data_IF_980168321927
#
_entry.id   IF_980168321927
#
_cell.length_a   1.000
_cell.length_b   1.000
_cell.length_c   1.000
_cell.angle_alpha   90.00
_cell.angle_beta   90.00
_cell.angle_gamma   90.00
#
_symmetry.space_group_name_H-M   'P 1'
#
loop_
_entity.id
_entity.type
_entity.pdbx_description
1 polymer ?
#
# COMPACT_ATOMS: atom_id res chain seq x y z
N UNK A 1 18.32 -7.36 -4.44
CA UNK A 1 16.86 -6.86 -3.60
C UNK A 1 16.19 -6.39 -5.35
N UNK A 2 15.49 -7.43 -5.56
CA UNK A 2 14.46 -6.76 -6.49
C UNK A 2 13.18 -5.68 -6.39
N UNK A 3 13.39 -4.45 -6.65
CA UNK A 3 12.75 -3.74 -6.27
C UNK A 3 10.89 -4.11 -6.10
N UNK A 4 10.57 -3.48 -4.58
CA UNK A 4 9.25 -4.03 -4.89
C UNK A 4 8.10 -3.51 -5.71
N UNK A 5 7.44 -4.23 -6.78
CA UNK A 5 6.67 -4.07 -7.88
C UNK A 5 5.38 -3.67 -7.22
N UNK A 6 5.11 -2.55 -7.01
CA UNK A 6 4.16 -1.71 -6.64
C UNK A 6 2.99 -1.61 -7.62
N UNK A 7 1.55 -1.57 -7.48
CA UNK A 7 0.79 -1.20 -8.26
C UNK A 7 -0.45 -1.38 -7.67
N UNK A 8 -1.46 -0.87 -7.94
CA UNK A 8 -2.82 -0.30 -7.23
C UNK A 8 -4.30 -0.52 -8.41
N UNK A 9 -5.11 -0.75 -8.15
CA UNK A 9 -6.88 -0.24 -8.76
C UNK A 9 -7.45 0.49 -7.91
N UNK A 10 -8.41 1.32 -8.54
CA UNK A 10 -9.58 1.94 -7.99
C UNK A 10 -10.67 0.81 -7.98
N UNK A 11 -11.46 0.98 -6.56
CA UNK A 11 -12.65 0.13 -6.33
C UNK A 11 -13.40 1.12 -5.53
N UNK A 12 -14.37 1.39 -5.91
CA UNK A 12 -15.36 2.79 -5.38
C UNK A 12 -14.74 3.78 -4.69
N UNK A 13 -14.16 4.31 -5.35
CA UNK A 13 -12.97 5.59 -5.19
C UNK A 13 -12.12 5.64 -4.16
N UNK A 14 -11.62 4.09 -3.94
CA UNK A 14 -10.70 3.96 -2.84
C UNK A 14 -9.44 3.00 -3.59
N UNK A 15 -8.51 3.73 -3.42
CA UNK A 15 -6.93 2.60 -3.76
C UNK A 15 -6.74 1.39 -3.42
N UNK A 16 -6.67 0.52 -4.04
CA UNK A 16 -6.84 -0.99 -3.36
C UNK A 16 -4.92 -1.08 -3.54
N UNK A 17 -4.12 -1.43 -2.92
CA UNK A 17 -2.73 -1.77 -3.10
C UNK A 17 -2.44 -3.14 -4.18
N UNK A 18 -1.67 -3.26 -5.00
CA UNK A 18 -1.34 -4.56 -5.16
C UNK A 18 0.16 -4.89 -5.52
N UNK A 19 0.57 -5.49 -6.50
CA UNK A 19 2.18 -6.27 -6.91
C UNK A 19 1.42 -7.45 -8.18
N UNK A 20 2.47 -7.56 -8.86
CA UNK A 20 2.61 -8.72 -9.84
C UNK A 20 3.79 -9.68 -10.06
N UNK A 21 3.53 -10.33 -10.57
CA UNK A 21 4.33 -11.17 -10.74
C UNK A 21 4.43 -12.01 -11.98
N UNK A 22 5.32 -12.47 -13.02
CA UNK A 22 5.28 -13.06 -14.38
C UNK A 22 4.55 -14.68 -14.26
N UNK A 23 3.48 -14.85 -15.18
CA UNK A 23 3.22 -15.82 -15.35
C UNK A 23 3.11 -16.42 -16.88
N UNK A 24 3.01 -17.53 -17.41
CA UNK A 24 1.82 -18.03 -18.56
C UNK A 24 0.60 -17.82 -18.99
N UNK A 25 -0.24 -17.42 -19.52
CA UNK A 25 -1.24 -17.80 -19.68
C UNK A 25 -2.13 -18.23 -20.53
N UNK A 26 -2.48 -19.58 -20.78
CA UNK A 26 -3.04 -20.38 -21.77
C UNK A 26 -4.25 -19.97 -22.56
N UNK A 27 -4.21 -19.16 -23.97
CA UNK A 27 -4.72 -18.96 -24.56
C UNK A 27 -4.48 -19.44 -26.05
N UNK A 28 -5.01 -20.61 -26.55
CA UNK A 28 -4.46 -21.18 -27.91
C UNK A 28 -3.30 -21.48 -27.65
N UNK A 29 -1.98 -20.64 -27.92
CA UNK A 29 -0.68 -20.82 -27.45
C UNK A 29 -0.07 -19.91 -25.73
N UNK A 30 0.89 -19.97 -25.10
CA UNK A 30 1.65 -19.60 -23.76
C UNK A 30 1.57 -18.24 -24.40
N UNK A 31 1.61 -17.25 -23.34
CA UNK A 31 1.56 -15.69 -23.39
C UNK A 31 2.17 -15.38 -21.99
N UNK A 32 3.36 -15.29 -21.94
CA UNK A 32 4.15 -14.41 -20.74
C UNK A 32 3.48 -13.43 -20.64
N UNK A 33 2.99 -12.76 -19.96
CA UNK A 33 2.33 -11.43 -18.91
C UNK A 33 2.20 -11.48 -17.78
N UNK A 34 2.05 -10.10 -17.05
CA UNK A 34 1.45 -9.99 -15.86
C UNK A 34 0.25 -10.74 -14.91
N UNK A 35 0.15 -11.19 -13.62
CA UNK A 35 -0.58 -11.80 -12.82
C UNK A 35 -0.23 -10.15 -11.61
N UNK A 36 -1.61 -9.47 -11.45
CA UNK A 36 -1.76 -8.80 -10.82
C UNK A 36 -2.50 -9.24 -9.13
N UNK A 37 -1.69 -9.35 -8.16
CA UNK A 37 -2.50 -9.32 -7.04
C UNK A 37 -2.73 -7.89 -6.38
N UNK A 38 -4.35 -8.12 -5.43
CA UNK A 38 -4.39 -7.09 -5.03
C UNK A 38 -4.61 -7.39 -3.16
N UNK A 39 -4.73 -6.54 -2.21
CA UNK A 39 -4.91 -6.51 -1.03
C UNK A 39 -6.19 -6.39 -0.44
N UNK A 40 -7.14 -6.40 -1.81
CA UNK A 40 -8.74 -7.22 -1.30
C UNK A 40 -8.83 -8.48 -1.55
N UNK A 41 -8.12 -9.53 -2.02
CA UNK A 41 -7.94 -11.03 -2.43
C UNK A 41 -8.55 -10.76 -3.97
N UNK A 42 -8.19 -9.96 -4.31
CA UNK A 42 -8.67 -9.90 -6.24
C UNK A 42 -7.53 -10.18 -6.69
N UNK A 43 -7.56 -11.27 -7.70
CA UNK A 43 -6.17 -11.54 -8.90
C UNK A 43 -6.73 -10.59 -10.13
N UNK A 44 -5.74 -10.59 -10.75
CA UNK A 44 -6.34 -9.94 -12.45
C UNK A 44 -4.99 -11.14 -13.30
N UNK A 45 -5.95 -12.15 -14.09
CA UNK A 45 -5.12 -12.73 -14.77
C UNK A 45 -5.40 -12.67 -16.69
N UNK A 46 -6.03 -11.77 -16.91
CA UNK A 46 -6.57 -11.43 -17.82
C UNK A 46 -8.35 -10.63 -17.71
N UNK A 47 -8.72 -11.54 -16.26
CA UNK A 47 -10.14 -11.29 -15.99
C UNK A 47 -9.67 -11.14 -14.35
N UNK A 48 -10.32 -10.03 -13.82
CA UNK A 48 -10.41 -10.26 -12.26
C UNK A 48 -11.00 -10.98 -11.70
N UNK A 49 -10.49 -11.46 -10.81
CA UNK A 49 -11.51 -13.45 -10.02
C UNK A 49 -10.67 -13.28 -8.48
N UNK A 50 -11.77 -13.33 -7.84
CA UNK A 50 -11.44 -14.18 -6.51
C UNK A 50 -10.74 -15.20 -6.44
N UNK A 51 -9.97 -15.10 -5.07
CA UNK A 51 -9.26 -16.22 -4.94
C UNK A 51 -10.07 -17.90 -5.50
N UNK A 52 -10.93 -18.01 -5.19
CA UNK A 52 -11.48 -19.25 -5.57
C UNK A 52 -11.04 -19.41 -6.81
N UNK A 53 -12.25 -18.53 -7.51
CA UNK A 53 -11.74 -18.61 -9.14
C UNK A 53 -10.28 -18.36 -9.80
N UNK A 54 -9.81 -17.80 -9.03
CA UNK A 54 -7.93 -18.03 -9.15
C UNK A 54 -7.90 -19.65 -9.14
N UNK A 55 -7.99 -20.51 -8.46
CA UNK A 55 -7.73 -21.81 -7.61
C UNK A 55 -8.17 -22.40 -8.99
N UNK A 56 -9.41 -21.82 -9.75
CA UNK A 56 -10.02 -22.58 -10.80
C UNK A 56 -9.40 -22.62 -11.91
N UNK A 57 -8.84 -20.93 -12.37
CA UNK A 57 -7.55 -21.15 -13.64
C UNK A 57 -6.94 -21.72 -12.85
N UNK A 58 -5.89 -22.01 -12.19
CA UNK A 58 -5.03 -22.98 -11.90
C UNK A 58 -5.43 -24.60 -12.77
N UNK A 59 -5.94 -24.81 -11.92
CA UNK A 59 -6.90 -26.27 -12.04
C UNK A 59 -6.85 -26.34 -13.79
N UNK A 60 -7.77 -25.83 -14.49
CA UNK A 60 -8.00 -25.74 -15.54
C UNK A 60 -6.84 -25.82 -16.63
N UNK A 61 -5.04 -25.11 -16.13
CA UNK A 61 -4.62 -24.57 -17.21
C UNK A 61 -4.51 -23.35 -17.71
N UNK A 62 -5.28 -22.65 -17.03
CA UNK A 62 -5.37 -21.15 -18.09
C UNK A 62 -4.51 -20.63 -17.14
N UNK A 63 -4.17 -20.16 -16.09
CA UNK A 63 -2.65 -19.86 -15.38
C UNK A 63 -1.94 -20.87 -15.27
N UNK A 64 -0.90 -21.27 -16.69
CA UNK A 64 -0.28 -22.17 -16.86
C UNK A 64 0.91 -22.20 -15.57
N UNK A 65 0.97 -23.68 -15.13
CA UNK A 65 2.56 -23.99 -14.38
C UNK A 65 2.68 -25.23 -15.06
N UNK A 66 2.90 -25.69 -16.17
CA UNK A 66 3.13 -26.76 -17.10
C UNK A 66 3.10 -26.15 -18.26
N UNK A 67 4.61 -26.52 -19.12
CA UNK A 67 5.03 -25.98 -20.13
C UNK A 67 5.55 -26.57 -20.94
N UNK A 68 4.30 -27.68 -22.20
CA UNK A 68 4.58 -28.72 -22.83
C UNK A 68 5.89 -28.67 -23.75
N UNK A 69 6.68 -29.46 -24.10
CA UNK A 69 7.84 -29.19 -25.34
C UNK A 69 7.02 -28.84 -26.83
N UNK A 70 7.83 -28.39 -27.50
CA UNK A 70 7.16 -27.79 -28.73
C UNK A 70 5.62 -27.01 -28.48
N UNK A 71 4.96 -26.39 -27.55
CA UNK A 71 4.94 -25.83 -27.53
C UNK A 71 4.74 -24.26 -28.07
N UNK A 72 4.14 -23.23 -28.20
CA UNK A 72 4.54 -21.82 -29.01
C UNK A 72 3.92 -21.00 -27.69
N UNK A 73 4.86 -20.05 -27.49
CA UNK A 73 4.92 -18.87 -26.24
C UNK A 73 4.86 -17.77 -27.29
N UNK A 74 4.59 -16.38 -26.64
CA UNK A 74 5.49 -15.11 -26.99
C UNK A 74 5.20 -14.01 -25.73
N UNK A 75 5.72 -12.88 -25.84
CA UNK A 75 5.75 -11.86 -24.58
C UNK A 75 5.51 -10.61 -25.17
N UNK A 76 4.11 -10.19 -24.59
CA UNK A 76 4.07 -8.50 -24.83
C UNK A 76 4.57 -7.98 -26.09
N UNK A 77 4.60 -8.81 -27.21
CA UNK A 77 4.76 -8.14 -28.43
C UNK A 77 6.32 -7.97 -28.96
N UNK A 78 7.51 -8.06 -27.44
CA UNK A 78 8.65 -8.43 -27.89
C UNK A 78 8.99 -9.68 -28.34
N UNK A 79 8.76 -10.87 -28.02
CA UNK A 79 9.43 -12.06 -29.12
C UNK A 79 7.97 -13.65 -28.69
N UNK A 80 8.19 -13.88 -29.89
CA UNK A 80 7.58 -15.26 -29.85
C UNK A 80 8.59 -16.40 -30.43
N UNK A 81 8.54 -17.64 -29.51
CA UNK A 81 9.15 -19.06 -29.06
C UNK A 81 8.68 -20.01 -29.57
N UNK A 82 9.25 -21.42 -29.39
CA UNK A 82 9.01 -23.29 -29.05
C UNK A 82 9.53 -23.16 -27.81
N UNK A 83 8.73 -24.18 -26.74
CA UNK A 83 9.22 -24.06 -25.86
C UNK A 83 10.60 -25.48 -26.13
N UNK A 84 11.88 -25.87 -26.00
CA UNK A 84 12.70 -26.97 -25.82
C UNK A 84 12.62 -27.59 -24.39
N UNK A 85 12.48 -28.85 -24.41
CA UNK A 85 12.79 -29.42 -22.91
C UNK A 85 12.27 -28.52 -22.09
N UNK A 86 11.62 -27.84 -21.67
CA UNK A 86 11.25 -26.59 -20.78
C UNK A 86 11.16 -26.92 -19.69
N UNK A 87 11.56 -27.08 -18.11
CA UNK A 87 11.16 -27.23 -16.98
C UNK A 87 11.07 -25.91 -16.32
N UNK A 88 9.72 -26.31 -15.49
CA UNK A 88 9.38 -26.04 -14.65
C UNK A 88 9.46 -25.69 -13.07
N UNK A 89 9.33 -24.76 -12.06
CA UNK A 89 9.56 -24.99 -10.78
C UNK A 89 8.24 -24.86 -9.93
N UNK A 90 7.03 -23.80 -10.79
CA UNK A 90 6.29 -23.90 -10.32
C UNK A 90 5.40 -24.46 -10.30
N UNK A 91 4.31 -24.96 -9.43
CA UNK A 91 2.81 -26.08 -9.64
C UNK A 91 2.19 -24.86 -9.45
N UNK A 92 0.70 -25.55 -9.55
CA UNK A 92 -0.56 -24.56 -8.75
C UNK A 92 -0.58 -24.64 -7.17
N UNK A 93 -0.38 -25.41 -6.41
CA UNK A 93 -0.66 -25.83 -5.38
C UNK A 93 0.84 -24.21 -4.30
N UNK A 94 1.81 -24.33 -5.31
CA UNK A 94 2.79 -23.05 -4.65
C UNK A 94 2.20 -22.10 -5.41
N UNK A 95 1.77 -21.24 -6.35
CA UNK A 95 1.50 -20.12 -7.11
C UNK A 95 0.01 -19.75 -6.31
N UNK A 96 -0.81 -20.87 -6.11
CA UNK A 96 -2.07 -20.66 -5.21
C UNK A 96 -1.57 -19.99 -3.46
N UNK A 97 -0.13 -20.23 -2.61
CA UNK A 97 0.08 -20.51 -1.80
C UNK A 97 0.99 -18.82 -1.40
N UNK A 98 1.94 -18.66 -2.40
CA UNK A 98 2.52 -17.24 -3.09
C UNK A 98 1.32 -16.41 -3.24
N UNK A 99 0.13 -16.55 -3.90
CA UNK A 99 -0.71 -15.68 -3.93
C UNK A 99 -1.07 -15.12 -2.35
N UNK A 100 -1.66 -16.12 -2.20
CA UNK A 100 -2.35 -16.04 -0.64
C UNK A 100 -1.15 -15.29 0.68
N UNK A 101 -0.08 -15.32 0.52
CA UNK A 101 0.54 -14.74 1.21
C UNK A 101 0.87 -13.29 0.86
N UNK A 102 1.23 -13.14 -0.55
CA UNK A 102 0.63 -11.69 -1.07
C UNK A 102 0.13 -10.55 -0.87
N UNK A 103 -1.02 -11.58 -0.73
CA UNK A 103 -2.31 -11.12 -0.39
C UNK A 103 -2.31 -10.77 1.22
N UNK A 104 -1.86 -11.35 2.22
CA UNK A 104 -1.58 -11.17 3.41
C UNK A 104 -0.46 -10.30 3.85
N UNK A 105 0.62 -10.26 3.02
CA UNK A 105 1.43 -8.84 3.08
C UNK A 105 1.23 -7.82 2.68
N UNK A 106 -0.10 -7.58 1.52
CA UNK A 106 -0.32 -6.33 1.18
C UNK A 106 -1.51 -5.97 2.32
N UNK A 107 -1.44 -6.35 3.38
CA UNK A 107 -2.64 -6.22 4.57
C UNK A 107 -2.18 -5.96 5.79
N UNK A 108 -0.73 -6.56 5.50
CA UNK A 108 0.17 -5.96 6.72
C UNK A 108 -0.15 -7.25 7.72
N UNK A 109 -1.00 -8.38 7.48
CA UNK A 109 -1.23 -9.59 8.10
C UNK A 109 -0.44 -10.57 8.26
N UNK A 110 0.49 -11.40 8.97
CA UNK A 110 1.34 -12.02 8.90
C UNK A 110 1.21 -13.14 8.05
N UNK A 111 1.73 -13.21 7.04
CA UNK A 111 2.66 -14.54 5.98
C UNK A 111 2.30 -15.61 6.46
N UNK A 112 2.06 -16.92 5.74
CA UNK A 112 3.43 -17.91 6.29
C UNK A 112 4.30 -18.57 6.89
N UNK A 113 5.51 -17.35 6.23
CA UNK A 113 6.81 -17.31 6.85
C UNK A 113 6.55 -16.58 8.60
N UNK A 114 5.87 -15.64 8.57
CA UNK A 114 5.41 -15.07 9.79
C UNK A 114 4.73 -16.02 10.97
N UNK A 115 3.76 -16.73 10.35
CA UNK A 115 3.23 -17.76 11.30
C UNK A 115 3.75 -18.61 11.56
N UNK A 116 5.02 -18.78 10.94
CA UNK A 116 5.91 -20.67 10.76
C UNK A 116 6.92 -19.72 12.04
N UNK A 117 7.10 -18.73 12.25
CA UNK A 117 7.95 -18.23 13.08
C UNK A 117 7.32 -17.95 14.91
N UNK A 118 5.77 -17.24 14.59
CA UNK A 118 5.12 -17.29 15.83
C UNK A 118 4.87 -18.71 16.49
N UNK A 119 4.66 -19.91 15.69
CA UNK A 119 4.77 -20.59 16.02
C UNK A 119 5.83 -21.29 16.86
N UNK A 120 7.09 -21.57 16.06
CA UNK A 120 8.58 -21.78 16.38
C UNK A 120 8.34 -20.78 18.07
N UNK A 121 8.48 -19.48 18.25
CA UNK A 121 8.44 -18.90 19.39
C UNK A 121 7.43 -19.46 20.61
N UNK A 122 6.53 -19.96 20.26
CA UNK A 122 5.44 -20.45 20.88
C UNK A 122 5.54 -21.63 21.28
N UNK A 123 6.64 -22.26 20.59
CA UNK A 123 6.85 -23.76 21.11
C UNK A 123 8.59 -23.79 21.86
N UNK A 124 9.41 -22.44 21.57
CA UNK A 124 10.54 -22.30 22.38
C UNK A 124 9.53 -21.57 23.96
N UNK A 125 8.88 -20.71 24.07
CA UNK A 125 8.20 -20.81 25.56
C UNK A 125 7.77 -21.98 25.91
N UNK A 126 7.17 -23.49 25.38
CA UNK A 126 6.67 -24.78 26.00
C UNK A 126 7.02 -25.62 25.25
N UNK A 127 7.98 -26.20 25.32
CA UNK A 127 8.88 -27.30 24.30
C UNK A 127 8.29 -28.57 24.66
N UNK A 128 6.95 -28.63 24.40
CA UNK A 128 6.17 -30.11 24.05
C UNK A 128 6.21 -30.38 22.83
N UNK A 129 5.76 -31.45 22.49
CA UNK A 129 6.54 -31.92 21.08
C UNK A 129 4.74 -31.73 20.07
N UNK A 130 3.69 -31.57 20.95
CA UNK A 130 2.81 -30.86 20.30
C UNK A 130 2.56 -29.56 19.57
N UNK A 131 3.56 -28.73 20.32
CA UNK A 131 4.05 -27.30 19.79
C UNK A 131 5.26 -27.26 18.81
N UNK A 132 5.95 -28.74 19.09
CA UNK A 132 6.48 -28.85 17.89
C UNK A 132 6.05 -29.32 16.55
N UNK A 133 4.99 -29.74 16.81
CA UNK A 133 4.05 -30.39 15.40
C UNK A 133 3.33 -29.30 15.24
N UNK A 134 2.99 -28.54 15.40
CA UNK A 134 2.42 -27.10 14.92
C UNK A 134 3.54 -25.95 14.55
N UNK A 135 4.68 -25.98 15.08
CA UNK A 135 5.85 -25.41 14.29
C UNK A 135 6.29 -26.04 12.86
N UNK A 136 5.96 -27.33 13.24
CA UNK A 136 6.44 -28.07 11.74
C UNK A 136 5.49 -28.02 10.47
N UNK A 137 3.75 -28.25 11.22
CA UNK A 137 2.89 -27.94 10.34
C UNK A 137 3.08 -26.77 9.29
N UNK A 138 3.24 -25.01 10.21
CA UNK A 138 3.69 -24.23 10.13
C UNK A 138 4.66 -23.96 8.71
N UNK A 139 5.66 -24.96 8.98
CA UNK A 139 6.95 -24.44 8.27
C UNK A 139 6.52 -25.21 7.05
N UNK A 140 6.05 -26.01 6.91
CA UNK A 140 5.47 -27.13 5.60
C UNK A 140 4.68 -26.04 4.82
N UNK A 141 3.82 -25.27 5.74
CA UNK A 141 2.83 -24.76 5.05
C UNK A 141 3.05 -23.42 4.06
N UNK A 142 4.25 -23.00 4.45
CA UNK A 142 5.39 -22.10 3.78
C UNK A 142 5.73 -22.33 2.51
N UNK A 143 5.65 -21.82 0.97
CA UNK A 143 6.15 -22.10 -0.15
C UNK A 143 7.14 -22.94 -0.39
N UNK A 144 7.05 -23.79 -0.97
CA UNK A 144 8.76 -24.54 -0.83
C UNK A 144 9.59 -23.41 -1.66
N UNK A 145 9.47 -22.70 -2.58
CA UNK A 145 10.63 -21.83 -3.21
C UNK A 145 10.61 -20.36 -2.12
N UNK A 146 9.98 -20.86 -0.79
CA UNK A 146 10.43 -19.44 -0.36
C UNK A 146 11.18 -19.77 1.44
N UNK A 147 10.56 -21.30 1.36
CA UNK A 147 11.62 -22.01 2.61
C UNK A 147 12.63 -21.47 2.98
N UNK A 148 13.56 -21.66 2.33
CA UNK A 148 14.86 -21.65 1.99
C UNK A 148 15.02 -20.05 2.49
N UNK A 149 14.18 -19.08 2.11
CA UNK A 149 14.73 -17.90 2.89
C UNK A 149 13.85 -17.31 4.10
N UNK A 150 13.35 -18.54 4.76
CA UNK A 150 12.37 -17.75 6.16
C UNK A 150 12.94 -17.12 7.13
N UNK A 151 14.30 -17.22 6.92
CA UNK A 151 15.26 -16.63 7.99
C UNK A 151 16.47 -15.55 7.95
N UNK A 152 15.43 -15.23 6.46
CA UNK A 152 16.17 -14.19 5.62
C UNK A 152 17.60 -14.70 4.47
N UNK A 153 18.08 -14.21 3.92
CA UNK A 153 19.61 -14.29 3.15
C UNK A 153 20.75 -14.31 3.74
N UNK A 154 20.98 -15.70 4.85
CA UNK A 154 22.08 -16.15 5.65
C UNK A 154 22.11 -17.16 4.74
N UNK A 155 23.91 -17.47 5.45
CA UNK A 155 25.27 -18.53 5.34
C UNK A 155 24.07 -19.89 5.20
N UNK A 156 23.75 -19.92 6.30
CA UNK A 156 22.40 -21.35 6.59
C UNK A 156 21.21 -21.49 6.38
N UNK A 157 20.54 -20.62 5.58
CA UNK A 157 19.44 -20.31 5.32
C UNK A 157 18.34 -20.71 6.46
N UNK A 158 17.84 -21.48 5.93
CA UNK A 158 16.39 -22.07 7.15
C UNK A 158 16.68 -23.33 7.60
N UNK A 159 18.10 -23.56 7.43
CA UNK A 159 19.17 -24.89 8.60
C UNK A 159 18.49 -25.03 9.98
N UNK A 160 18.76 -23.68 10.56
CA UNK A 160 18.53 -23.74 12.18
C UNK A 160 16.65 -24.19 12.09
N UNK A 161 15.82 -23.72 11.26
CA UNK A 161 14.62 -23.83 11.30
C UNK A 161 14.16 -25.49 11.26
N UNK A 162 14.87 -26.22 10.26
CA UNK A 162 14.59 -27.76 9.61
C UNK A 162 14.69 -28.38 11.00
N UNK A 163 15.69 -28.31 11.63
CA UNK A 163 16.28 -28.76 12.80
C UNK A 163 15.59 -28.31 13.83
N UNK A 164 14.81 -28.15 14.05
CA UNK A 164 14.44 -27.59 15.46
C UNK A 164 12.81 -28.18 15.10
N UNK A 165 12.31 -28.00 13.48
CA UNK A 165 10.74 -28.74 13.82
C UNK A 165 11.35 -29.85 13.27
N UNK A 166 12.10 -30.50 12.81
CA UNK A 166 12.77 -32.10 12.88
C UNK A 166 12.61 -32.38 14.37
N UNK A 167 13.32 -32.17 15.15
CA UNK A 167 13.75 -32.21 16.51
C UNK A 167 15.09 -33.44 16.50
N UNK A 168 15.48 -33.87 17.56
CA UNK A 168 16.54 -35.13 17.74
C UNK A 168 15.89 -36.65 16.55
N UNK A 169 16.69 -37.10 16.15
CA UNK A 169 16.21 -38.07 15.48
C UNK A 169 15.19 -38.11 14.63
N UNK A 170 14.71 -36.79 14.46
CA UNK A 170 13.82 -37.01 12.83
C UNK A 170 14.93 -36.33 11.94
N UNK A 171 14.22 -36.07 11.03
CA UNK A 171 14.70 -35.98 9.62
C UNK A 171 14.64 -34.43 9.09
N UNK A 172 15.40 -34.06 8.15
CA UNK A 172 15.18 -32.37 7.40
C UNK A 172 15.08 -32.28 6.15
N UNK A 173 14.61 -31.78 4.90
CA UNK A 173 13.89 -32.23 4.06
C UNK A 173 15.17 -31.60 2.88
N UNK A 174 16.38 -31.16 3.61
CA UNK A 174 17.73 -30.85 2.71
C UNK A 174 18.71 -31.32 4.16
N UNK A 175 20.13 -31.39 3.81
CA UNK A 175 21.10 -31.11 4.40
C UNK A 175 22.08 -30.16 3.95
N UNK A 176 22.84 -28.72 4.53
CA UNK A 176 24.34 -28.16 3.50
C UNK A 176 24.84 -28.66 2.95
N UNK A 177 25.13 -29.65 3.59
CA UNK A 177 26.27 -30.52 2.75
C UNK A 177 26.03 -31.95 2.48
N UNK A 178 25.10 -32.68 1.87
CA UNK A 178 24.05 -33.15 1.98
C UNK A 178 23.88 -34.47 3.03
N UNK A 179 23.96 -35.66 2.61
CA UNK A 179 23.41 -36.88 3.69
C UNK A 179 21.83 -36.77 3.91
N UNK A 180 21.56 -38.18 4.90
CA UNK A 180 20.39 -38.31 5.39
C UNK A 180 20.35 -38.70 6.43
N UNK A 181 21.07 -38.82 7.08
CA UNK A 181 21.52 -38.68 8.86
C UNK A 181 20.65 -37.95 9.43
N UNK A 182 19.81 -39.08 10.72
CA UNK A 182 19.34 -38.14 11.62
C UNK A 182 19.69 -36.52 12.66
N UNK A 183 18.80 -35.72 12.69
CA UNK A 183 18.89 -34.72 13.21
C UNK A 183 19.81 -35.06 14.97
N UNK A 184 21.19 -34.52 15.55
CA UNK A 184 21.74 -34.72 16.26
C UNK A 184 21.11 -34.29 17.60
N UNK A 185 21.60 -34.72 18.76
CA UNK A 185 20.95 -33.41 19.77
C UNK A 185 21.63 -32.29 19.57
N UNK A 186 23.31 -32.19 19.75
CA UNK A 186 23.78 -30.91 19.02
C UNK A 186 23.76 -30.26 18.16
N UNK A 187 22.93 -30.33 16.80
CA UNK A 187 22.51 -29.85 15.91
C UNK A 187 21.50 -29.23 16.97
N UNK A 188 20.65 -30.27 17.29
CA UNK A 188 18.95 -29.60 17.83
C UNK A 188 19.22 -28.45 19.18
N UNK A 189 20.12 -28.25 19.80
CA UNK A 189 20.90 -27.68 20.72
C UNK A 189 21.30 -26.45 20.03
N UNK A 190 22.29 -26.57 19.52
CA UNK A 190 22.40 -25.21 18.32
C UNK A 190 21.79 -24.36 17.53
N UNK A 191 20.05 -25.14 16.68
CA UNK A 191 18.93 -24.60 16.61
C UNK A 191 18.03 -24.22 17.41
N UNK A 192 18.26 -24.25 19.20
CA UNK A 192 17.58 -24.00 19.82
C UNK A 192 18.72 -22.49 20.24
N UNK A 193 19.24 -22.54 20.43
CA UNK A 193 20.53 -21.67 20.78
C UNK A 193 20.22 -20.09 19.85
N UNK A 194 20.26 -20.70 18.82
CA UNK A 194 20.30 -19.78 17.44
C UNK A 194 18.76 -18.72 17.52
N UNK A 195 17.55 -19.53 18.03
CA UNK A 195 16.60 -18.89 18.02
C UNK A 195 16.15 -18.28 19.51
N UNK A 196 16.84 -18.48 20.04
CA UNK A 196 17.13 -17.81 21.82
C UNK A 196 17.88 -16.49 21.60
N UNK A 197 18.41 -16.41 20.87
CA UNK A 197 19.59 -15.40 20.08
C UNK A 197 19.15 -14.08 19.33
N UNK A 198 18.40 -15.05 18.32
CA UNK A 198 17.54 -14.35 17.32
C UNK A 198 16.28 -13.90 18.56
N UNK A 199 15.76 -14.43 18.96
CA UNK A 199 14.37 -13.45 19.99
C UNK A 199 15.66 -12.37 21.09
N UNK A 200 16.22 -12.46 21.69
CA UNK A 200 16.87 -11.10 21.75
C UNK A 200 17.09 -10.46 21.34
N UNK A 201 17.87 -10.47 20.11
CA UNK A 201 18.10 -9.37 19.45
C UNK A 201 17.45 -8.75 18.42
N UNK A 202 15.79 -9.19 18.64
CA UNK A 202 15.03 -8.47 18.04
C UNK A 202 14.10 -7.83 19.06
N UNK A 203 13.96 -8.40 20.42
CA UNK A 203 13.47 -7.73 21.49
C UNK A 203 14.43 -6.40 21.99
N UNK A 204 15.72 -6.42 22.06
CA UNK A 204 16.49 -5.72 21.88
C UNK A 204 16.28 -4.29 21.02
N UNK A 205 16.43 -4.88 19.83
CA UNK A 205 16.16 -3.90 18.14
C UNK A 205 14.58 -2.75 19.05
N UNK A 206 13.67 -4.03 18.60
CA UNK A 206 12.23 -3.45 19.18
C UNK A 206 12.49 -2.51 20.45
N UNK A 207 12.96 -2.25 21.42
CA UNK A 207 13.38 -1.38 22.65
C UNK A 207 13.73 -0.35 22.33
N UNK A 208 14.67 0.09 21.09
CA UNK A 208 15.16 0.71 20.34
C UNK A 208 14.46 1.82 19.46
N UNK A 209 13.36 1.31 18.72
CA UNK A 209 12.47 2.20 17.75
C UNK A 209 11.65 2.51 18.81
N UNK A 210 11.40 3.66 18.72
CA UNK A 210 10.21 4.31 19.37
C UNK A 210 8.81 3.90 18.76
N UNK A 211 7.85 3.14 19.65
CA UNK A 211 6.25 3.12 18.92
C UNK A 211 5.59 4.20 18.74
N UNK A 212 6.02 4.68 17.75
CA UNK A 212 5.78 5.98 16.45
C UNK A 212 4.92 5.49 15.21
N UNK A 213 4.99 4.33 14.89
CA UNK A 213 4.36 3.71 13.63
C UNK A 213 2.91 4.11 13.10
N UNK A 214 2.42 4.10 12.33
CA UNK A 214 1.32 4.03 11.69
C UNK A 214 0.11 2.96 12.62
N UNK A 215 -1.06 3.28 12.71
CA UNK A 215 -2.13 2.93 13.21
C UNK A 215 -2.62 1.82 12.48
N UNK A 216 -2.48 1.68 11.47
CA UNK A 216 -2.27 0.66 10.65
C UNK A 216 -1.64 0.31 9.69
N UNK A 217 -1.13 -1.00 9.34
CA UNK A 217 -0.01 -1.60 8.32
C UNK A 217 -0.09 -0.63 7.09
N UNK A 218 -1.32 -0.33 6.43
CA UNK A 218 -1.71 -0.79 5.36
C UNK A 218 -2.67 1.09 5.43
N UNK A 219 -2.50 2.30 5.37
CA UNK A 219 -3.31 3.68 5.52
C UNK A 219 -4.34 3.02 4.55
N UNK A 220 -5.43 2.65 4.46
CA UNK A 220 -6.20 3.36 3.53
C UNK A 220 -5.85 4.46 2.04
N UNK A 221 -6.13 4.57 0.71
CA UNK A 221 -5.81 5.50 0.01
C UNK A 221 -7.04 6.09 -0.37
N UNK A 222 -7.37 7.55 -0.20
CA UNK A 222 -9.18 8.10 -0.28
C UNK A 222 -8.33 8.95 -1.79
N UNK A 223 -8.95 8.27 -3.35
CA UNK A 223 -8.65 9.34 -4.45
C UNK A 223 -10.06 10.10 -4.13
N UNK A 224 -9.79 11.63 -4.58
CA UNK A 224 -10.13 12.65 -4.52
C UNK A 224 -9.99 13.48 -6.01
N UNK A 225 -11.34 13.27 -7.14
CA UNK A 225 -10.90 14.03 -8.43
C UNK A 225 -11.59 15.09 -8.04
N UNK A 226 -11.11 16.40 -9.10
CA UNK A 226 -11.09 17.56 -9.10
C UNK A 226 -12.28 17.42 -10.07
N UNK A 227 -13.49 17.49 -9.91
CA UNK A 227 -14.14 17.27 -10.96
C UNK A 227 -15.93 18.52 -11.10
N UNK A 228 -16.24 18.96 -12.31
CA UNK A 228 -17.90 19.64 -12.23
C UNK A 228 -18.81 18.81 -12.24
N UNK A 229 -19.93 19.21 -12.33
CA UNK A 229 -20.46 19.98 -10.91
C UNK A 229 -20.58 19.68 -9.71
N UNK A 230 -20.04 20.40 -8.64
CA UNK A 230 -20.51 20.19 -7.21
C UNK A 230 -21.82 20.37 -6.80
N UNK A 231 -22.64 19.35 -6.35
CA UNK A 231 -23.41 20.01 -5.29
C UNK A 231 -23.50 20.03 -3.85
N UNK A 232 -23.65 21.04 -3.13
CA UNK A 232 -23.88 21.02 -1.61
C UNK A 232 -24.62 19.85 -1.37
N UNK A 233 -24.42 18.95 -0.39
CA UNK A 233 -25.42 17.86 0.61
C UNK A 233 -25.29 18.18 2.14
N UNK A 234 -26.42 17.85 2.50
CA UNK A 234 -26.96 18.21 4.01
C UNK A 234 -26.12 17.25 4.91
N UNK A 235 -25.49 16.01 3.95
CA UNK A 235 -24.77 15.33 4.36
C UNK A 235 -23.69 15.38 3.73
N UNK A 236 -22.29 15.96 4.10
CA UNK A 236 -21.19 15.52 3.23
C UNK A 236 -20.27 14.97 3.65
N UNK A 237 -19.96 14.10 2.43
CA UNK A 237 -19.17 13.49 1.91
C UNK A 237 -17.53 13.77 1.72
N UNK A 238 -16.66 12.85 1.30
CA UNK A 238 -15.36 13.00 0.80
C UNK A 238 -15.06 14.11 -0.21
N UNK A 239 -16.00 14.41 -0.83
CA UNK A 239 -16.44 14.99 -2.30
C UNK A 239 -15.90 16.55 -1.65
N UNK A 240 -16.45 16.75 -0.09
CA UNK A 240 -16.41 18.32 0.71
C UNK A 240 -15.02 18.73 0.97
N UNK A 241 -14.14 17.46 0.79
CA UNK A 241 -12.63 17.85 0.46
C UNK A 241 -12.03 18.59 0.03
N UNK A 242 -12.49 18.73 -1.54
CA UNK A 242 -11.78 19.01 -2.33
C UNK A 242 -11.92 20.89 -2.50
N UNK A 243 -10.92 21.40 -2.94
CA UNK A 243 -11.08 22.63 -3.10
C UNK A 243 -11.89 23.63 -3.69
N UNK A 244 -12.45 22.97 -4.85
CA UNK A 244 -13.71 23.87 -6.00
C UNK A 244 -14.96 23.99 -4.91
N UNK A 245 -15.25 22.31 -3.63
CA UNK A 245 -16.07 22.58 -2.39
C UNK A 245 -16.81 23.65 -2.43
N UNK A 246 -18.27 24.26 -2.41
CA UNK A 246 -19.07 25.00 -2.28
C UNK A 246 -18.98 25.46 -0.76
N UNK A 247 -17.84 26.06 -0.08
CA UNK A 247 -17.93 25.98 1.43
C UNK A 247 -17.46 27.56 1.64
N UNK A 248 -18.56 28.46 1.21
CA UNK A 248 -17.56 30.32 1.79
C UNK A 248 -17.02 30.35 3.13
N UNK A 249 -15.53 31.09 2.57
CA UNK A 249 -14.94 31.32 3.84
C UNK A 249 -14.37 32.93 4.02
N UNK A 250 -14.13 33.41 5.29
CA UNK A 250 -13.93 34.56 4.78
C UNK A 250 -12.41 34.72 5.50
N UNK A 251 -11.83 35.41 4.07
CA UNK A 251 -10.24 35.41 4.54
C UNK A 251 -9.99 37.53 4.56
N UNK A 252 -9.28 37.76 5.60
CA UNK A 252 -8.82 39.17 5.97
C UNK A 252 -10.15 39.76 5.60
N UNK A 253 -11.41 39.67 5.76
CA UNK A 253 -12.73 40.80 5.60
C UNK A 253 -13.23 40.43 4.04
N UNK A 254 -13.04 39.32 3.48
CA UNK A 254 -13.45 39.07 1.82
C UNK A 254 -14.13 37.69 2.07
N UNK A 255 -15.44 37.69 1.65
CA UNK A 255 -15.94 36.41 1.29
C UNK A 255 -15.71 35.65 0.29
N UNK A 256 -15.41 34.28 -0.23
CA UNK A 256 -14.65 33.41 -0.98
C UNK A 256 -16.26 32.07 -1.26
N UNK A 257 -16.22 31.92 -2.06
CA UNK A 257 -17.19 30.70 -2.58
C UNK A 257 -16.72 29.69 -1.76
N UNK A 258 -15.46 29.24 -2.19
CA UNK A 258 -14.68 28.00 -2.03
C UNK A 258 -13.18 28.46 -1.79
N UNK A 259 -12.32 27.42 -0.94
CA UNK A 259 -10.91 27.79 -1.26
C UNK A 259 -10.55 27.89 -2.90
N UNK A 260 -10.82 27.45 -4.00
CA UNK A 260 -10.20 27.75 -4.89
C UNK A 260 -10.41 29.12 -5.17
N UNK A 261 -11.79 29.79 -4.88
CA UNK A 261 -11.88 31.26 -5.60
C UNK A 261 -10.63 32.12 -4.47
N UNK A 262 -10.87 32.03 -3.06
CA UNK A 262 -9.76 32.85 -2.48
C UNK A 262 -8.48 32.21 -3.00
N UNK A 263 -7.82 31.04 -3.14
CA UNK A 263 -6.45 30.47 -3.85
C UNK A 263 -6.24 31.59 -5.21
N UNK A 264 -7.14 31.61 -5.81
CA UNK A 264 -7.03 32.72 -6.88
C UNK A 264 -7.25 33.86 -7.02
N UNK A 265 -7.31 34.52 -5.79
CA UNK A 265 -7.99 35.87 -6.11
C UNK A 265 -6.44 36.26 -5.00
N UNK A 266 -6.30 35.36 -4.00
CA UNK A 266 -4.66 35.77 -3.40
C UNK A 266 -3.66 35.61 -4.30
N UNK A 267 -3.66 35.37 -5.10
CA UNK A 267 -2.14 35.33 -6.19
C UNK A 267 -1.80 36.36 -7.17
N UNK A 268 -3.57 37.48 -6.97
CA UNK A 268 -2.76 38.58 -7.79
C UNK A 268 -3.04 39.64 -6.69
N UNK A 269 -2.59 40.42 -7.25
CA UNK A 269 -2.74 42.28 -6.41
C UNK A 269 -3.66 42.82 -6.89
N UNK A 270 -3.72 42.37 -8.02
CA UNK A 270 -5.36 43.56 -8.91
C UNK A 270 -6.15 43.37 -8.18
N UNK A 271 -6.57 43.98 -7.80
CA UNK A 271 -8.36 44.66 -6.77
C UNK A 271 -9.46 44.24 -7.52
N UNK A 272 -9.81 44.74 -9.08
CA UNK A 272 -10.42 44.54 -9.73
C UNK A 272 -10.43 42.96 -10.09
N UNK A 273 -9.54 42.09 -11.03
CA UNK A 273 -9.66 40.95 -10.54
C UNK A 273 -9.93 40.17 -9.41
N UNK A 274 -9.35 40.77 -8.55
CA UNK A 274 -10.10 39.82 -7.04
C UNK A 274 -11.59 40.28 -6.73
N UNK A 275 -12.30 41.56 -6.86
CA UNK A 275 -13.36 41.48 -6.84
C UNK A 275 -14.27 40.64 -8.09
N UNK A 276 -13.75 40.54 -9.05
CA UNK A 276 -14.37 39.57 -9.78
C UNK A 276 -14.01 38.10 -9.76
N UNK A 277 -13.33 37.35 -9.24
CA UNK A 277 -13.22 36.36 -8.39
C UNK A 277 -14.32 35.62 -7.35
N UNK A 278 -14.24 37.39 -6.32
CA UNK A 278 -15.03 36.69 -5.46
C UNK A 278 -16.64 36.56 -5.58
N UNK A 279 -16.98 37.03 -6.97
CA UNK A 279 -18.05 37.06 -7.42
C UNK A 279 -18.45 35.93 -8.06
N UNK A 280 -17.19 35.24 -9.07
CA UNK A 280 -17.72 34.01 -9.94
C UNK A 280 -18.35 33.12 -9.55
N UNK A 281 -19.01 32.36 -10.51
CA UNK A 281 -20.52 31.79 -10.08
C UNK A 281 -18.97 29.95 -9.78
N UNK A 282 -18.34 29.95 -10.37
CA UNK A 282 -17.91 29.06 -10.35
C UNK A 282 -15.79 28.87 -9.90
N UNK A 283 -15.36 28.38 -9.64
CA UNK A 283 -13.85 27.95 -9.85
C UNK A 283 -13.09 28.00 -10.92
N UNK A 284 -13.76 27.07 -11.54
CA UNK A 284 -13.36 27.75 -13.35
C UNK A 284 -13.31 29.13 -13.65
N UNK A 285 -14.39 30.11 -13.24
CA UNK A 285 -14.44 31.16 -13.68
C UNK A 285 -13.40 31.97 -12.72
N UNK A 286 -13.22 31.79 -11.96
CA UNK A 286 -12.50 32.31 -11.04
C UNK A 286 -11.21 32.32 -11.20
N UNK A 287 -10.66 30.86 -11.87
CA UNK A 287 -9.25 30.34 -12.25
C UNK A 287 -8.77 31.14 -13.50
N UNK A 288 -10.24 31.33 -14.44
CA UNK A 288 -9.64 31.91 -15.97
C UNK A 288 -9.88 33.31 -16.16
N UNK A 289 -10.25 34.13 -14.37
CA UNK A 289 -9.83 35.71 -13.94
C UNK A 289 -8.28 35.64 -13.77
N UNK A 290 -8.08 35.16 -12.33
CA UNK A 290 -6.47 34.95 -12.65
C UNK A 290 -5.76 34.79 -13.50
N UNK A 291 -5.78 33.80 -14.37
CA UNK A 291 -4.86 33.81 -15.41
C UNK A 291 -4.53 34.78 -16.14
N UNK A 292 -5.57 35.73 -16.61
CA UNK A 292 -5.37 36.94 -17.21
C UNK A 292 -4.38 38.11 -17.03
N UNK A 293 -4.74 38.05 -15.16
CA UNK A 293 -3.97 38.52 -14.03
C UNK A 293 -2.12 38.53 -13.84
N UNK A 294 -1.38 39.80 -13.86
CA UNK A 294 -0.22 39.00 -12.82
C UNK A 294 0.07 38.70 -11.84
N UNK A 295 0.87 37.63 -11.27
CA UNK A 295 0.84 37.24 -10.52
C UNK A 295 1.75 38.00 -9.16
N UNK A 296 1.44 37.90 -7.89
CA UNK A 296 1.87 38.65 -7.01
C UNK A 296 3.48 37.94 -6.89
N UNK A 297 4.61 38.95 -6.68
CA UNK A 297 5.43 38.67 -6.63
C UNK A 297 6.15 37.62 -5.26
N UNK A 298 6.78 36.55 -5.19
CA UNK A 298 7.09 35.64 -4.71
C UNK A 298 5.77 34.47 -4.38
N UNK A 299 4.65 34.56 -5.16
CA UNK A 299 3.62 33.45 -5.33
C UNK A 299 3.92 32.05 -5.63
N UNK A 300 5.24 31.81 -6.10
CA UNK A 300 5.19 30.37 -6.48
C UNK A 300 5.78 30.23 -5.17
N UNK A 301 6.45 30.52 -4.70
CA UNK A 301 7.32 30.27 -3.20
C UNK A 301 6.13 30.45 -1.75
N UNK A 302 5.31 30.85 -2.03
CA UNK A 302 4.37 31.30 -1.05
C UNK A 302 2.85 30.41 -1.26
N UNK A 303 2.89 30.04 -2.62
CA UNK A 303 1.45 29.40 -2.58
C UNK A 303 0.94 28.07 -1.83
N UNK A 304 2.07 27.33 -1.43
CA UNK A 304 1.54 26.12 -0.28
C UNK A 304 1.73 26.38 0.82
N UNK A 305 2.23 27.86 1.52
CA UNK A 305 1.51 29.04 2.98
C UNK A 305 0.30 28.73 2.65
N UNK A 306 -0.03 29.53 1.61
CA UNK A 306 -1.35 30.01 1.12
C UNK A 306 -2.64 29.07 1.24
N UNK A 307 -2.54 28.11 0.11
CA UNK A 307 -3.40 26.98 0.10
C UNK A 307 -3.35 26.18 1.93
N UNK A 308 -2.60 25.78 2.55
CA UNK A 308 -2.51 25.78 3.83
C UNK A 308 -3.52 26.43 4.98
N UNK A 309 -3.35 27.82 4.91
CA UNK A 309 -4.08 28.68 5.71
C UNK A 309 -5.02 28.85 5.08
N UNK A 310 -5.62 28.46 3.92
CA UNK A 310 -7.33 28.44 3.37
C UNK A 310 -8.21 27.39 3.40
N UNK A 311 -6.75 26.21 3.28
CA UNK A 311 -7.66 24.73 4.33
C UNK A 311 -7.79 24.90 5.84
N UNK A 312 -6.89 25.60 6.32
CA UNK A 312 -7.20 25.59 7.88
C UNK A 312 -8.83 26.43 8.46
N UNK A 313 -8.71 27.29 7.17
CA UNK A 313 -9.59 28.52 7.38
C UNK A 313 -11.06 27.48 7.16
N UNK A 314 -11.32 27.00 6.03
CA UNK A 314 -11.81 26.21 5.48
C UNK A 314 -13.07 25.27 6.47
N UNK A 315 -11.98 24.39 7.11
CA UNK A 315 -12.29 23.57 8.43
C UNK A 315 -12.71 24.11 9.64
N UNK A 316 -11.92 25.34 10.15
CA UNK A 316 -12.22 25.82 11.19
C UNK A 316 -13.70 26.45 11.39
N UNK A 317 -13.96 27.55 10.08
CA UNK A 317 -15.16 27.71 9.80
C UNK A 317 -16.62 26.90 9.75
N UNK A 318 -15.95 25.60 8.89
CA UNK A 318 -16.88 24.69 8.47
C UNK A 318 -16.76 23.32 9.45
N UNK A 319 -17.17 23.14 10.66
CA UNK A 319 -17.22 22.23 11.70
C UNK A 319 -17.51 20.63 11.15
N UNK A 320 -18.69 20.35 10.18
CA UNK A 320 -18.85 19.27 9.53
C UNK A 320 -18.25 19.12 8.72
N UNK A 321 -17.70 20.01 7.95
CA UNK A 321 -16.49 19.29 6.80
C UNK A 321 -15.50 18.98 7.66
N UNK A 322 -14.91 19.61 8.45
CA UNK A 322 -13.29 19.32 9.59
C UNK A 322 -14.12 17.50 10.16
N UNK A 323 -15.25 17.55 10.11
CA UNK A 323 -15.45 15.71 10.81
C UNK A 323 -15.17 15.06 9.63
N UNK A 324 -15.57 15.30 8.38
CA UNK A 324 -15.48 14.61 7.46
C UNK A 324 -13.76 14.28 7.18
N UNK A 325 -12.64 15.29 6.94
CA UNK A 325 -11.73 15.03 7.20
C UNK A 325 -11.02 14.08 8.42
N UNK A 326 -11.68 14.57 9.38
CA UNK A 326 -11.15 13.59 10.78
C UNK A 326 -11.67 12.09 10.69
N UNK A 327 -12.67 11.47 9.82
CA UNK A 327 -13.44 10.45 9.55
C UNK A 327 -12.59 9.99 8.32
N UNK A 328 -11.47 10.26 7.63
CA UNK A 328 -10.80 10.02 6.43
C UNK A 328 -9.51 8.94 7.96
N UNK A 329 -9.13 9.19 9.24
CA UNK A 329 -8.45 8.51 9.95
C UNK A 329 -7.05 8.78 9.41
N UNK A 330 -6.13 7.44 9.16
CA UNK A 330 -4.95 7.52 8.87
C UNK A 330 -4.74 7.51 7.27
N UNK A 331 -5.73 7.78 6.69
CA UNK A 331 -5.92 7.31 4.84
C UNK A 331 -4.68 8.29 4.30
N UNK A 332 -4.27 8.28 3.38
CA UNK A 332 -3.42 8.51 2.51
C UNK A 332 -4.39 9.41 1.50
N UNK A 333 -4.36 10.66 1.62
CA UNK A 333 -5.35 11.75 0.60
C UNK A 333 -4.56 11.54 -0.55
N UNK A 334 -5.23 11.16 -1.71
CA UNK A 334 -4.59 11.25 -3.12
C UNK A 334 -5.73 12.53 -4.36
N UNK A 335 -5.05 13.21 -4.39
CA UNK A 335 -5.87 14.14 -5.03
C UNK A 335 -5.20 14.51 -6.59
N UNK A 336 -6.52 14.13 -7.44
CA UNK A 336 -6.61 14.03 -9.15
C UNK A 336 -6.59 15.79 -9.04
N UNK A 337 -5.79 16.72 -9.80
CA UNK A 337 -6.11 18.27 -10.28
C UNK A 337 -5.79 17.62 -12.27
N UNK A 338 -6.83 17.48 -12.51
CA UNK A 338 -6.10 17.15 -14.12
C UNK A 338 -5.43 18.37 -15.01
N UNK A 339 -5.30 19.90 -14.07
CA UNK A 339 -4.73 21.03 -14.43
C UNK A 339 -3.53 21.44 -14.19
N UNK A 340 -3.07 20.33 -12.73
CA UNK A 340 -1.86 21.02 -11.80
C UNK A 340 -1.18 19.58 -11.64
N UNK A 341 -0.17 19.38 -12.12
CA UNK A 341 0.94 18.30 -10.92
C UNK A 341 1.62 18.70 -9.91
N UNK A 342 1.73 20.10 -9.35
CA UNK A 342 2.20 20.88 -8.66
C UNK A 342 1.10 20.39 -7.66
N UNK A 343 -0.26 20.95 -7.33
CA UNK A 343 -1.38 20.01 -6.37
C UNK A 343 -1.87 19.29 -6.91
N UNK A 344 -1.86 18.45 -7.63
CA UNK A 344 -2.64 16.74 -7.76
C UNK A 344 -1.42 16.11 -8.00
N UNK A 345 -1.33 14.74 -7.57
CA UNK A 345 -1.10 13.18 -7.79
C UNK A 345 -1.10 12.91 -9.04
N UNK A 346 -2.10 12.85 -10.11
CA UNK A 346 -2.26 12.67 -11.04
C UNK A 346 -1.61 10.99 -11.58
N UNK A 347 -2.18 10.17 -11.23
CA UNK A 347 -1.26 8.69 -11.09
C UNK A 347 0.15 8.41 -11.28
N UNK A 348 -0.01 9.68 -10.23
CA UNK A 348 1.89 9.40 -9.54
C UNK A 348 2.78 10.11 -10.38
N UNK A 349 2.24 10.91 -11.55
CA UNK A 349 3.04 12.23 -12.15
C UNK A 349 3.13 13.58 -11.42
N UNK A 350 2.34 13.87 -10.69
CA UNK A 350 2.37 15.00 -9.58
C UNK A 350 2.79 14.79 -8.54
N UNK A 351 2.51 15.72 -7.68
CA UNK A 351 3.25 16.37 -6.33
C UNK A 351 2.73 16.01 -5.33
N UNK A 352 1.05 16.20 -5.48
CA UNK A 352 0.15 15.34 -4.48
C UNK A 352 -0.05 16.81 -3.26
N UNK A 353 0.37 17.64 -3.62
CA UNK A 353 0.73 19.22 -2.60
C UNK A 353 -0.95 18.82 -1.81
N UNK A 354 -1.60 18.71 -2.58
CA UNK A 354 -3.42 19.10 -1.82
C UNK A 354 -3.16 18.47 -1.08
N UNK A 355 -3.17 16.79 -1.11
CA UNK A 355 -3.78 15.77 -0.29
C UNK A 355 -2.58 15.80 0.91
N UNK A 356 -1.40 16.21 0.99
CA UNK A 356 -0.36 16.13 1.53
C UNK A 356 -0.88 17.35 2.62
N UNK A 357 -1.25 18.47 2.19
CA UNK A 357 -2.03 19.75 2.95
C UNK A 357 -3.30 19.09 3.55
N UNK A 358 -4.05 18.21 3.13
CA UNK A 358 -5.50 17.97 3.98
C UNK A 358 -4.94 17.06 5.22
N UNK A 359 -4.18 15.86 4.48
CA UNK A 359 -3.50 15.06 5.59
C UNK A 359 -2.49 15.93 7.30
N UNK A 360 -1.68 17.07 6.66
CA UNK A 360 -1.32 17.66 7.65
C UNK A 360 -2.33 18.60 8.44
N UNK A 361 -3.59 19.06 7.67
CA UNK A 361 -4.47 20.07 8.60
C UNK A 361 -5.42 18.50 9.49
N UNK A 362 -5.63 17.66 8.56
CA UNK A 362 -6.07 16.47 10.08
C UNK A 362 -5.09 16.19 10.71
N UNK A 363 -3.90 16.44 11.02
CA UNK A 363 -3.40 15.76 12.35
C UNK A 363 -3.24 17.07 12.98
N UNK A 364 -3.33 18.33 12.73
CA UNK A 364 -3.48 19.90 13.31
C UNK A 364 -5.35 19.32 13.96
N UNK A 365 -6.11 18.83 13.57
CA UNK A 365 -7.05 18.71 13.87
C UNK A 365 -7.35 17.80 14.93
N UNK A 366 -6.88 16.56 15.22
CA UNK A 366 -6.51 15.82 16.18
C UNK A 366 -5.52 15.86 16.68
N UNK A 367 -4.84 16.87 16.77
CA UNK A 367 -4.03 17.48 17.78
C UNK A 367 -5.09 18.77 19.18
N UNK A 368 -5.25 19.17 18.22
CA UNK A 368 -6.64 20.40 19.08
C UNK A 368 -7.02 19.40 19.64
N UNK A 369 -8.02 18.44 19.27
CA UNK A 369 -8.66 17.51 19.80
C UNK A 369 -8.37 17.05 21.20
N UNK A 370 -7.03 16.37 21.35
CA UNK A 370 -6.03 16.36 21.90
C UNK A 370 -5.87 17.24 23.07
N UNK A 371 -5.52 18.35 23.15
CA UNK A 371 -5.48 19.13 23.44
C UNK A 371 -4.08 19.60 23.29
N UNK A 372 -3.44 18.77 22.58
CA UNK A 372 -2.06 19.13 22.39
C UNK A 372 -1.17 20.10 21.17
N UNK A 373 -2.68 21.25 20.68
CA UNK A 373 -2.38 22.05 19.76
C UNK A 373 -1.75 23.33 20.46
N UNK A 374 -1.10 24.17 19.51
CA UNK A 374 -0.44 25.18 19.77
C UNK A 374 -1.03 26.11 20.89
N UNK A 375 -0.47 26.04 22.23
CA UNK A 375 -1.03 27.52 22.61
C UNK A 375 -1.43 28.38 22.01
N UNK A 376 -2.35 29.25 22.39
CA UNK A 376 -3.01 30.34 21.49
C UNK A 376 -1.77 31.54 22.21
N UNK A 377 -0.74 32.02 21.41
CA UNK A 377 -0.04 32.87 22.13
C UNK A 377 -0.84 34.17 22.06
N UNK A 378 -0.66 34.34 22.91
CA UNK A 378 -1.81 35.55 23.80
C UNK A 378 -1.55 37.05 22.74
#
# INVERSE_FOLDING_TARGET
>A
MIGRRVTHRMADGIRVPGTWRPVFIRNGDYHLTDLFIYADGLIDCWELVTLEQFEEKLRCGWVATELPDGARASGHELAAWKFSEPHTWLTPELLLAEVRDTVDQLNGRPDSTDRCLDAVDAFLADRTEEKRAVARAAYLDIPETQRHYALGDMDRKDWPLQVLVAGPGGRTESRPYGGDDPVTQEEYDEAVDYFEDRAQWIAERSSRVPADGPVTPFAPAIQLYESYPLKTSDDPDTRALRNNYPAPLDIDGVTYPSVAHAYWALSTDDREVRAGIAEADTAAAARNLAIGAPRREGWEQARTAVMTRLLRAKFAQHPALARVLLDTDDATIVYDDGDSRFWGDNAGRGRNWTGRLLELVRSELHAERAGIGPTATA
#
